data_IF_689260965675
#
_entry.id   IF_689260965675
#
_cell.length_a   1.000
_cell.length_b   1.000
_cell.length_c   1.000
_cell.angle_alpha   90.00
_cell.angle_beta   90.00
_cell.angle_gamma   90.00
#
_symmetry.space_group_name_H-M   'P 1'
#
loop_
_entity.id
_entity.type
_entity.pdbx_description
1 polymer ?
#
# COMPACT_ATOMS: atom_id res chain seq x y z
N UNK A 1 -56.91 14.72 18.11
CA UNK A 1 -55.51 14.66 17.32
C UNK A 1 -54.10 15.02 18.14
N UNK A 2 -54.06 13.98 18.56
CA UNK A 2 -52.86 14.43 19.25
C UNK A 2 -51.26 14.00 18.55
N UNK A 3 -50.39 14.85 18.31
CA UNK A 3 -48.59 14.39 19.07
C UNK A 3 -48.14 13.84 17.64
N UNK A 4 -47.46 14.64 16.92
CA UNK A 4 -46.29 14.41 15.97
C UNK A 4 -44.58 14.77 16.99
N UNK A 5 -44.78 14.23 17.82
CA UNK A 5 -44.10 14.13 18.93
C UNK A 5 -42.61 13.18 18.92
N UNK A 6 -42.45 12.81 17.73
CA UNK A 6 -40.84 11.81 17.61
C UNK A 6 -40.80 11.97 15.97
N UNK A 7 -40.60 12.94 14.98
CA UNK A 7 -39.54 13.20 14.33
C UNK A 7 -38.42 13.37 14.95
N UNK A 8 -37.21 12.38 14.81
CA UNK A 8 -35.82 12.88 14.86
C UNK A 8 -35.61 13.50 13.29
N UNK A 9 -35.60 14.46 13.39
CA UNK A 9 -35.55 15.35 12.17
C UNK A 9 -34.12 14.92 11.84
N UNK A 10 -33.94 14.55 10.19
CA UNK A 10 -32.99 14.62 9.25
C UNK A 10 -31.55 14.96 9.61
N UNK A 11 -31.15 14.74 9.79
CA UNK A 11 -29.16 14.96 11.01
C UNK A 11 -28.86 16.04 9.59
N UNK A 12 -28.74 17.42 9.93
CA UNK A 12 -28.48 18.25 8.92
C UNK A 12 -26.97 18.09 8.72
N UNK A 13 -26.07 18.50 7.58
CA UNK A 13 -24.69 17.83 6.96
C UNK A 13 -23.77 18.72 7.83
N UNK A 14 -24.06 19.64 8.96
CA UNK A 14 -23.00 19.96 9.89
C UNK A 14 -22.83 19.14 11.50
N UNK A 15 -23.94 17.68 11.49
CA UNK A 15 -23.76 17.18 11.98
C UNK A 15 -22.65 15.92 12.38
N UNK A 16 -21.12 16.21 11.79
CA UNK A 16 -20.29 15.00 11.97
C UNK A 16 -20.13 14.61 12.94
N UNK A 17 -20.10 13.56 13.26
CA UNK A 17 -19.61 12.91 14.60
C UNK A 17 -18.29 12.50 14.74
N UNK A 18 -18.25 13.47 15.55
CA UNK A 18 -16.74 13.82 16.15
C UNK A 18 -15.91 12.44 16.23
N UNK A 19 -14.98 11.51 15.34
CA UNK A 19 -14.75 10.35 15.70
C UNK A 19 -14.09 10.15 17.12
N UNK A 20 -14.52 9.17 18.20
CA UNK A 20 -13.47 8.68 19.26
C UNK A 20 -12.40 8.11 19.00
N UNK A 21 -11.41 8.91 19.13
CA UNK A 21 -10.11 7.91 18.99
C UNK A 21 -9.67 7.02 20.31
N UNK A 22 -10.37 6.09 20.08
CA UNK A 22 -10.08 4.85 21.62
C UNK A 22 -8.61 5.51 21.50
N UNK A 23 -7.90 6.24 22.36
CA UNK A 23 -6.50 6.13 23.09
C UNK A 23 -5.88 4.77 23.22
N UNK A 24 -5.06 3.75 22.78
CA UNK A 24 -4.82 2.25 23.39
C UNK A 24 -4.26 3.04 24.83
N UNK A 25 -4.71 1.78 25.98
CA UNK A 25 -4.36 2.18 27.60
C UNK A 25 -3.05 2.14 27.39
N UNK A 26 -2.72 3.20 27.98
CA UNK A 26 -1.08 3.06 28.84
C UNK A 26 -0.66 1.55 29.36
N UNK A 27 0.18 0.89 29.33
CA UNK A 27 -0.50 -0.93 29.88
C UNK A 27 0.37 -1.96 29.10
N UNK A 28 1.41 -1.50 28.08
CA UNK A 28 2.14 -2.76 28.24
C UNK A 28 3.81 -1.92 27.53
N UNK A 29 4.65 -2.21 28.25
CA UNK A 29 6.17 -1.70 27.99
C UNK A 29 6.22 -2.91 27.18
N UNK A 30 6.01 -3.40 26.33
CA UNK A 30 6.11 -4.46 24.99
C UNK A 30 7.29 -3.53 24.58
N UNK A 31 8.12 -3.56 24.49
CA UNK A 31 9.88 -3.99 24.24
C UNK A 31 9.51 -3.34 22.40
N UNK A 32 9.70 -1.90 22.41
CA UNK A 32 10.13 -1.32 21.04
C UNK A 32 11.27 -2.11 20.77
N UNK A 33 11.38 -2.82 19.66
CA UNK A 33 12.86 -3.51 19.34
C UNK A 33 13.90 -2.55 19.10
N UNK A 34 14.59 -2.59 20.62
CA UNK A 34 16.07 -1.80 20.21
C UNK A 34 16.48 -2.52 19.37
N UNK A 35 17.20 -2.45 18.31
CA UNK A 35 18.56 -2.71 17.37
C UNK A 35 19.33 -2.95 18.28
N UNK A 36 19.63 -3.30 19.18
CA UNK A 36 20.81 -2.88 20.56
C UNK A 36 21.59 -4.29 20.42
N UNK A 37 21.26 -5.41 20.10
CA UNK A 37 21.95 -6.97 20.34
C UNK A 37 22.02 -7.44 18.54
N UNK A 38 22.80 -6.88 18.03
CA UNK A 38 23.65 -7.92 17.42
C UNK A 38 25.21 -8.22 18.07
N UNK A 39 25.26 -9.23 18.78
CA UNK A 39 26.63 -9.31 19.42
C UNK A 39 28.02 -9.24 18.99
N UNK A 40 28.30 -8.45 19.27
CA UNK A 40 30.24 -8.56 19.06
C UNK A 40 30.75 -10.36 19.18
N UNK A 41 30.73 -10.48 17.66
CA UNK A 41 31.55 -11.92 17.39
C UNK A 41 33.10 -11.76 16.41
N UNK A 42 33.83 -12.22 17.83
CA UNK A 42 35.67 -12.00 17.63
C UNK A 42 35.51 -12.72 16.04
N UNK A 43 35.98 -11.84 15.28
CA UNK A 43 36.31 -12.23 13.83
C UNK A 43 36.83 -13.63 13.44
N UNK A 44 36.65 -13.88 11.94
CA UNK A 44 37.65 -14.50 11.12
C UNK A 44 38.29 -13.43 10.88
N UNK A 45 39.97 -13.56 10.65
CA UNK A 45 40.73 -13.02 10.17
C UNK A 45 41.14 -13.28 8.89
N UNK A 46 39.83 -12.74 8.04
CA UNK A 46 39.52 -13.10 6.45
C UNK A 46 40.79 -11.88 6.06
N UNK A 47 42.06 -12.44 5.84
CA UNK A 47 42.75 -11.89 5.07
C UNK A 47 42.44 -11.70 3.52
N UNK A 48 42.91 -10.54 2.93
CA UNK A 48 42.83 -9.97 1.90
C UNK A 48 41.14 -9.00 1.64
N UNK A 49 41.38 -7.88 1.71
CA UNK A 49 40.17 -6.62 1.17
C UNK A 49 40.56 -6.91 -0.08
N UNK A 50 39.10 -7.53 -0.35
CA UNK A 50 39.24 -8.16 -2.07
C UNK A 50 37.55 -7.46 -2.50
N UNK A 51 37.22 -6.46 -1.33
CA UNK A 51 35.63 -5.50 -1.84
C UNK A 51 36.78 -3.67 -2.13
N UNK A 52 36.40 -3.23 -3.14
CA UNK A 52 36.97 -1.75 -3.22
C UNK A 52 36.02 -1.33 -2.87
N UNK A 53 36.73 -0.17 -2.00
CA UNK A 53 36.24 0.55 -1.15
C UNK A 53 35.81 1.54 -2.36
N UNK A 54 34.39 2.50 -2.32
CA UNK A 54 34.79 3.75 -3.12
C UNK A 54 35.34 4.54 -3.02
N UNK A 55 36.29 4.93 -3.04
CA UNK A 55 37.43 5.78 -2.39
C UNK A 55 38.65 5.39 -3.61
N UNK A 56 38.66 4.10 -3.80
CA UNK A 56 39.81 3.49 -4.84
C UNK A 56 39.40 3.54 -6.63
N UNK A 57 38.13 3.70 -6.84
CA UNK A 57 37.42 4.45 -7.99
C UNK A 57 38.28 5.34 -8.31
N UNK A 58 39.15 6.52 -7.49
CA UNK A 58 39.35 7.80 -7.76
C UNK A 58 40.51 7.89 -7.84
N UNK A 59 41.68 7.23 -8.02
CA UNK A 59 42.58 7.46 -8.49
C UNK A 59 42.98 7.38 -10.25
N UNK A 60 42.96 8.61 -10.81
CA UNK A 60 43.48 8.30 -12.31
C UNK A 60 44.69 8.33 -12.16
N UNK A 61 44.93 6.73 -12.82
CA UNK A 61 46.52 6.02 -12.87
C UNK A 61 46.93 6.56 -14.13
N UNK A 62 47.78 7.33 -14.71
CA UNK A 62 48.37 7.87 -15.65
C UNK A 62 48.46 6.99 -16.67
N UNK A 63 47.64 6.47 -17.43
CA UNK A 63 47.90 5.41 -18.69
C UNK A 63 47.47 5.51 -19.92
N UNK A 64 47.53 5.83 -20.85
CA UNK A 64 46.91 6.20 -22.11
C UNK A 64 46.09 5.34 -23.14
N UNK A 65 44.98 4.17 -22.04
CA UNK A 65 44.36 3.48 -22.65
C UNK A 65 42.81 3.92 -23.00
N UNK A 66 42.51 3.97 -24.52
CA UNK A 66 40.87 4.83 -24.17
C UNK A 66 39.60 3.84 -23.96
N UNK A 67 39.36 4.22 -22.94
CA UNK A 67 38.03 3.52 -22.54
C UNK A 67 37.04 3.68 -23.25
N UNK A 68 36.11 2.59 -23.85
CA UNK A 68 34.81 3.10 -24.48
C UNK A 68 34.03 4.03 -23.37
N UNK A 69 33.24 5.05 -24.38
CA UNK A 69 32.04 5.58 -23.42
C UNK A 69 31.48 5.05 -23.00
N UNK A 70 31.00 5.20 -21.33
CA UNK A 70 30.06 5.02 -20.34
C UNK A 70 28.81 5.19 -21.25
N UNK A 71 28.07 4.82 -21.82
CA UNK A 71 26.58 4.99 -22.06
C UNK A 71 25.96 5.65 -20.82
N UNK A 72 25.22 6.74 -21.12
CA UNK A 72 24.66 8.17 -19.73
C UNK A 72 23.69 6.54 -19.45
N UNK A 73 23.56 6.93 -18.25
CA UNK A 73 22.48 6.30 -17.43
C UNK A 73 20.88 7.15 -17.55
N UNK A 74 19.85 6.10 -17.69
CA UNK A 74 18.77 6.96 -17.79
C UNK A 74 18.93 7.96 -16.61
N UNK A 75 17.68 8.62 -17.12
CA UNK A 75 17.76 9.92 -15.65
C UNK A 75 16.74 8.97 -14.95
N UNK A 76 16.65 9.34 -13.57
CA UNK A 76 16.05 8.69 -12.72
C UNK A 76 14.61 9.12 -12.55
N UNK A 77 14.18 10.55 -13.10
CA UNK A 77 12.94 10.96 -13.23
C UNK A 77 12.02 10.47 -14.47
N UNK A 78 12.78 10.30 -15.28
CA UNK A 78 12.15 9.32 -16.46
C UNK A 78 11.71 8.04 -16.32
N UNK A 79 12.55 7.17 -15.48
CA UNK A 79 12.26 6.23 -14.82
C UNK A 79 10.88 6.43 -13.96
N UNK A 80 11.13 7.45 -12.88
CA UNK A 80 10.03 7.16 -12.18
C UNK A 80 9.03 7.91 -12.31
N UNK A 81 9.06 8.46 -13.87
CA UNK A 81 7.49 9.09 -14.77
C UNK A 81 7.03 7.77 -15.70
N UNK A 82 7.80 7.25 -15.83
CA UNK A 82 7.53 5.66 -16.50
C UNK A 82 7.03 5.01 -15.48
N UNK A 83 7.34 4.67 -14.64
CA UNK A 83 6.87 3.34 -13.14
C UNK A 83 5.58 4.04 -12.92
N UNK A 84 5.21 5.49 -12.71
CA UNK A 84 3.82 6.26 -12.17
C UNK A 84 3.19 5.50 -13.64
N UNK A 85 3.24 5.97 -14.43
CA UNK A 85 2.32 5.67 -15.75
C UNK A 85 1.84 3.91 -15.34
N UNK A 86 3.09 3.30 -15.73
CA UNK A 86 2.39 1.85 -15.40
C UNK A 86 1.50 1.62 -14.01
N UNK A 87 2.35 2.09 -12.76
CA UNK A 87 1.10 2.11 -11.89
C UNK A 87 -0.45 2.52 -11.89
N UNK A 88 -0.58 3.68 -12.55
CA UNK A 88 -2.48 4.04 -12.97
C UNK A 88 -3.00 3.63 -14.11
N UNK A 89 -1.60 2.76 -15.19
CA UNK A 89 -2.54 1.45 -15.68
C UNK A 89 -2.91 0.91 -15.26
N UNK A 90 -2.26 -0.14 -13.98
CA UNK A 90 -2.49 -1.09 -13.73
C UNK A 90 -3.86 -0.72 -12.99
N UNK A 91 -4.07 0.11 -12.18
CA UNK A 91 -4.54 0.76 -11.25
C UNK A 91 -6.14 0.72 -11.88
N UNK A 92 -6.02 0.75 -13.06
CA UNK A 92 -7.40 1.55 -14.15
C UNK A 92 -7.84 0.37 -14.43
N UNK A 93 -6.71 -0.88 -14.84
CA UNK A 93 -7.55 -2.12 -15.25
C UNK A 93 -8.03 -2.85 -13.78
N UNK A 94 -7.10 -3.06 -13.09
CA UNK A 94 -7.58 -3.80 -11.89
C UNK A 94 -9.16 -3.20 -10.94
N UNK A 95 -9.03 -1.84 -11.77
CA UNK A 95 -10.79 -1.17 -11.68
C UNK A 95 -11.80 -2.30 -12.07
N UNK A 96 -11.48 -1.80 -13.15
CA UNK A 96 -12.45 -2.28 -14.50
C UNK A 96 -12.36 -4.07 -13.75
N UNK A 97 -11.65 -4.55 -13.82
CA UNK A 97 -12.21 -6.16 -13.13
C UNK A 97 -12.69 -6.12 -12.07
N UNK A 98 -11.99 -5.60 -10.59
CA UNK A 98 -12.79 -5.82 -9.93
C UNK A 98 -14.34 -5.29 -9.97
N UNK A 99 -14.99 -3.98 -10.51
CA UNK A 99 -16.26 -3.83 -11.17
C UNK A 99 -17.01 -5.09 -11.59
N UNK A 100 -15.90 -6.16 -12.80
CA UNK A 100 -16.84 -6.84 -13.77
C UNK A 100 -16.93 -7.96 -12.66
N UNK A 101 -16.01 -8.37 -11.88
CA UNK A 101 -16.25 -9.15 -10.79
C UNK A 101 -17.28 -9.33 -9.59
N UNK A 102 -17.73 -7.99 -9.26
CA UNK A 102 -18.52 -7.47 -8.41
C UNK A 102 -20.35 -7.65 -9.12
N UNK A 103 -20.22 -7.00 -10.39
CA UNK A 103 -21.23 -7.49 -11.39
C UNK A 103 -21.75 -9.24 -11.27
N UNK A 104 -20.61 -9.66 -12.01
CA UNK A 104 -21.21 -10.94 -11.88
C UNK A 104 -21.45 -11.64 -10.80
N UNK A 105 -21.08 -11.28 -9.60
CA UNK A 105 -21.27 -11.58 -8.45
C UNK A 105 -22.75 -11.12 -7.99
N UNK A 106 -23.02 -10.20 -8.08
CA UNK A 106 -24.63 -9.19 -8.18
C UNK A 106 -25.75 -10.51 -9.07
N UNK A 107 -25.13 -10.51 -10.35
CA UNK A 107 -25.83 -11.71 -11.32
C UNK A 107 -26.32 -12.41 -11.00
N UNK A 108 -24.99 -13.43 -10.15
CA UNK A 108 -25.35 -14.53 -9.76
C UNK A 108 -26.37 -14.65 -8.24
N UNK A 109 -25.86 -13.96 -7.30
CA UNK A 109 -27.07 -13.83 -6.32
C UNK A 109 -28.28 -13.52 -6.39
N UNK A 110 -28.58 -12.43 -7.30
CA UNK A 110 -30.06 -11.66 -7.82
C UNK A 110 -31.68 -12.70 -7.94
N UNK A 111 -31.26 -13.85 -8.51
CA UNK A 111 -31.99 -15.01 -8.89
C UNK A 111 -32.20 -15.64 -7.04
N UNK A 112 -31.58 -15.70 -6.58
CA UNK A 112 -31.88 -16.07 -4.80
C UNK A 112 -32.43 -15.08 -4.36
N UNK A 113 -32.04 -14.29 -4.30
CA UNK A 113 -32.93 -12.84 -4.02
C UNK A 113 -34.31 -12.67 -3.95
N UNK A 114 -34.74 -13.00 -5.50
CA UNK A 114 -35.60 -12.87 -6.41
C UNK A 114 -36.75 -14.27 -5.45
N UNK A 115 -36.55 -15.08 -5.40
CA UNK A 115 -36.78 -16.15 -4.98
C UNK A 115 -37.19 -16.37 -3.89
N UNK A 116 -36.62 -15.60 -2.83
CA UNK A 116 -36.63 -15.48 -1.44
C UNK A 116 -37.95 -14.23 -1.21
N UNK A 117 -37.60 -13.55 -1.73
CA UNK A 117 -38.71 -12.02 -2.20
C UNK A 117 -40.14 -12.78 -2.22
N UNK A 118 -40.39 -13.33 -3.98
CA UNK A 118 -41.42 -14.02 -3.85
C UNK A 118 -42.45 -15.19 -2.62
N UNK A 119 -41.35 -15.99 -1.98
CA UNK A 119 -41.88 -16.55 -1.41
C UNK A 119 -42.40 -15.64 -0.32
N UNK A 120 -41.92 -14.57 0.33
CA UNK A 120 -42.14 -13.78 1.75
C UNK A 120 -43.61 -13.07 1.26
N UNK A 121 -43.31 -12.74 -0.23
CA UNK A 121 -44.83 -11.69 -0.84
C UNK A 121 -45.86 -12.90 -0.96
N UNK A 122 -45.53 -14.06 -1.40
CA UNK A 122 -47.28 -15.32 -1.63
C UNK A 122 -47.57 -15.51 0.04
N UNK A 123 -48.22 -15.14 0.41
CA UNK A 123 -48.93 -15.98 1.62
C UNK A 123 -49.73 -16.59 1.23
N UNK A 124 -49.56 -18.10 2.24
CA UNK A 124 -50.59 -18.88 2.01
C UNK A 124 -51.52 -17.90 2.89
#
# INVERSE_FOLDING_TARGET
MPSRLNDPGIPTLTQRAEPTFHAPPAGNDAQAPVLTELADDAGPAYADDAFPLLTDVAEPMDAPSAAPPSAPLPDAAVVSARLQAEVEELMREALADAIEQIQARMDAELPGIVARVLRNVRPG
#
